data_IF_212984881183
#
_entry.id   IF_212984881183
#
_cell.length_a   1.000
_cell.length_b   1.000
_cell.length_c   1.000
_cell.angle_alpha   90.00
_cell.angle_beta   90.00
_cell.angle_gamma   90.00
#
_symmetry.space_group_name_H-M   'P 1'
#
loop_
_entity.id
_entity.type
_entity.pdbx_description
1 polymer ?
#
# COMPACT_ATOMS: atom_id res chain seq x y z
N UNK A 1 -5.76 -24.23 7.47
CA UNK A 1 -5.47 -22.85 7.69
C UNK A 1 -6.59 -21.72 7.81
N UNK A 2 -7.19 -21.05 8.90
CA UNK A 2 -8.08 -20.48 8.70
C UNK A 2 -8.46 -19.35 7.64
N UNK A 3 -9.27 -19.33 6.71
CA UNK A 3 -9.33 -18.67 5.66
C UNK A 3 -9.24 -16.94 6.18
N UNK A 4 -8.16 -15.98 5.48
CA UNK A 4 -8.47 -14.49 6.06
C UNK A 4 -9.67 -14.02 5.42
N UNK A 5 -10.00 -13.33 6.99
CA UNK A 5 -11.29 -12.15 7.10
C UNK A 5 -11.05 -11.20 5.91
N UNK A 6 -12.39 -10.89 5.45
CA UNK A 6 -11.93 -9.53 4.55
C UNK A 6 -11.59 -10.24 2.68
N UNK A 7 -11.61 -11.35 2.73
CA UNK A 7 -11.83 -11.70 1.07
C UNK A 7 -12.77 -11.58 0.05
N UNK A 8 -12.26 -10.21 -0.82
CA UNK A 8 -13.33 -9.98 -1.95
C UNK A 8 -13.36 -11.23 -3.11
N UNK A 9 -14.20 -11.16 -3.81
CA UNK A 9 -14.28 -11.42 -5.09
C UNK A 9 -13.68 -10.94 -6.31
N UNK A 10 -13.19 -11.74 -7.47
CA UNK A 10 -12.67 -10.61 -8.44
C UNK A 10 -13.63 -10.10 -9.22
N UNK A 11 -14.71 -10.28 -9.19
CA UNK A 11 -16.01 -8.84 -9.56
C UNK A 11 -15.75 -7.79 -8.71
N UNK A 12 -15.75 -8.08 -7.37
CA UNK A 12 -15.80 -6.96 -6.15
C UNK A 12 -14.73 -6.61 -6.38
N UNK A 13 -13.32 -6.96 -6.84
CA UNK A 13 -11.74 -6.33 -7.00
C UNK A 13 -12.14 -5.50 -7.79
N UNK A 14 -12.90 -5.94 -9.41
CA UNK A 14 -12.79 -4.77 -10.57
C UNK A 14 -13.35 -3.57 -10.10
N UNK A 15 -14.82 -3.79 -9.44
CA UNK A 15 -15.86 -2.91 -9.12
C UNK A 15 -14.61 -1.95 -8.31
N UNK A 16 -14.11 -2.07 -7.46
CA UNK A 16 -13.09 -1.14 -6.96
C UNK A 16 -12.67 -0.40 -7.43
N UNK A 17 -11.68 -0.91 -8.25
CA UNK A 17 -10.98 -0.38 -9.55
C UNK A 17 -11.67 0.19 -10.41
N UNK A 18 -12.72 0.00 -10.94
CA UNK A 18 -13.26 0.97 -11.88
C UNK A 18 -13.84 2.22 -11.11
N UNK A 19 -14.36 2.26 -9.68
CA UNK A 19 -14.66 3.34 -8.89
C UNK A 19 -13.87 4.19 -8.60
N UNK A 20 -12.40 3.63 -8.39
CA UNK A 20 -11.32 4.59 -8.34
C UNK A 20 -10.78 5.25 -9.50
N UNK A 21 -11.01 4.60 -10.60
CA UNK A 21 -10.77 5.43 -11.77
C UNK A 21 -11.80 6.38 -12.27
N UNK A 22 -13.05 6.04 -11.55
CA UNK A 22 -14.21 7.01 -12.21
C UNK A 22 -14.00 8.59 -10.82
N UNK A 23 -13.74 8.05 -10.11
CA UNK A 23 -13.99 8.88 -8.77
C UNK A 23 -12.68 9.64 -8.25
N UNK A 24 -11.38 9.23 -8.82
CA UNK A 24 -10.01 9.60 -8.05
C UNK A 24 -9.26 9.71 -8.98
N UNK A 25 -9.46 8.98 -10.20
CA UNK A 25 -8.00 9.38 -11.28
C UNK A 25 -7.77 11.00 -11.58
N UNK A 26 -9.14 11.33 -12.11
CA UNK A 26 -8.87 12.76 -12.30
C UNK A 26 -8.60 13.84 -11.42
N UNK A 27 -8.97 13.85 -10.52
CA UNK A 27 -8.01 14.41 -9.44
C UNK A 27 -6.74 14.03 -8.83
N UNK A 28 -6.54 12.95 -8.70
CA UNK A 28 -4.83 13.01 -8.66
C UNK A 28 -3.85 12.78 -9.61
N UNK A 29 -4.47 12.86 -11.09
CA UNK A 29 -3.80 13.13 -12.26
C UNK A 29 -3.71 15.03 -12.51
N UNK A 30 -4.70 14.90 -12.01
CA UNK A 30 -4.78 16.73 -11.89
C UNK A 30 -3.74 17.09 -11.04
N UNK A 31 -3.20 16.61 -9.65
CA UNK A 31 -2.44 17.23 -8.69
C UNK A 31 -1.41 16.54 -9.06
N UNK A 32 -1.31 15.41 -9.55
CA UNK A 32 0.08 14.79 -10.33
C UNK A 32 0.86 15.57 -11.16
N UNK A 33 -0.13 15.99 -12.20
CA UNK A 33 0.36 17.15 -13.55
C UNK A 33 0.47 15.93 -14.61
N UNK A 34 0.26 14.94 -14.68
CA UNK A 34 0.37 13.53 -14.86
C UNK A 34 -0.38 12.47 -15.01
N UNK A 35 -0.41 11.18 -15.62
CA UNK A 35 -0.88 9.78 -15.01
C UNK A 35 -0.13 9.57 -13.61
N UNK A 36 -0.82 9.38 -12.90
CA UNK A 36 -1.01 8.83 -11.27
C UNK A 36 -1.16 7.43 -11.40
N UNK A 37 -0.13 6.68 -9.97
CA UNK A 37 -0.46 5.83 -9.53
C UNK A 37 -1.45 5.00 -9.02
N UNK A 38 -2.06 4.22 -9.04
CA UNK A 38 -3.12 3.35 -8.54
C UNK A 38 -2.84 2.34 -7.45
N UNK A 39 -1.74 1.81 -7.96
CA UNK A 39 -1.32 0.21 -7.46
C UNK A 39 -0.02 0.12 -7.10
N UNK A 40 0.68 -0.64 -6.12
CA UNK A 40 2.26 -0.96 -6.07
C UNK A 40 2.56 -2.37 -5.54
N UNK A 41 3.61 -3.20 -6.20
CA UNK A 41 3.79 -4.14 -6.23
C UNK A 41 4.62 -4.60 -5.14
N UNK A 42 4.98 -5.56 -4.75
CA UNK A 42 5.47 -6.29 -4.32
C UNK A 42 5.90 -7.93 -4.46
N UNK A 43 7.25 -7.88 -4.61
CA UNK A 43 7.17 -9.64 -4.13
C UNK A 43 6.62 -10.43 -3.08
N UNK A 44 6.11 -11.19 -3.47
CA UNK A 44 5.70 -12.42 -2.03
C UNK A 44 6.56 -12.43 -1.46
N UNK A 45 8.17 -13.15 -1.49
CA UNK A 45 9.11 -13.12 -0.90
C UNK A 45 9.60 -11.72 -0.40
N UNK A 46 9.72 -10.63 -0.51
CA UNK A 46 9.74 -9.46 0.22
C UNK A 46 8.50 -9.15 1.36
N UNK A 47 7.57 -9.22 0.82
CA UNK A 47 6.43 -9.47 1.85
C UNK A 47 6.78 -10.42 2.60
N UNK A 48 6.65 -11.10 2.84
CA UNK A 48 7.04 -12.88 3.70
C UNK A 48 8.35 -12.14 4.62
N UNK A 49 9.22 -11.83 4.05
CA UNK A 49 10.17 -10.83 4.83
C UNK A 49 9.96 -10.04 5.90
N UNK A 50 9.05 -8.88 4.95
CA UNK A 50 8.60 -7.22 6.04
C UNK A 50 7.79 -8.25 7.16
N UNK A 51 7.19 -9.27 6.88
CA UNK A 51 6.03 -9.68 8.23
C UNK A 51 6.78 -10.67 9.13
N UNK A 52 8.30 -10.90 8.39
CA UNK A 52 9.10 -11.75 9.69
C UNK A 52 10.09 -10.77 10.40
N UNK A 53 10.38 -9.92 9.55
CA UNK A 53 10.92 -8.80 10.21
C UNK A 53 10.34 -7.90 11.11
N UNK A 54 9.91 -7.59 11.00
CA UNK A 54 8.38 -6.30 11.73
C UNK A 54 7.87 -7.06 13.10
N UNK A 55 8.07 -8.80 13.32
CA UNK A 55 7.92 -9.08 14.18
C UNK A 55 8.72 -9.68 15.20
N UNK A 56 10.24 -10.08 14.36
CA UNK A 56 11.63 -9.95 15.12
C UNK A 56 12.12 -8.45 15.81
N UNK A 57 11.54 -7.49 15.10
CA UNK A 57 11.96 -6.27 15.86
C UNK A 57 10.76 -5.69 16.22
N UNK A 58 10.01 -5.79 16.60
CA UNK A 58 9.03 -5.34 17.27
C UNK A 58 8.26 -5.92 18.59
N UNK A 59 8.25 -5.60 19.56
CA UNK A 59 7.17 -6.10 20.51
C UNK A 59 5.64 -6.43 19.76
N UNK A 60 4.90 -6.84 20.36
CA UNK A 60 3.15 -7.35 20.54
C UNK A 60 2.81 -6.26 19.18
N UNK A 61 3.45 -6.86 17.61
CA UNK A 61 2.87 -6.80 15.98
C UNK A 61 1.60 -7.56 16.33
N UNK A 62 0.47 -6.83 16.33
CA UNK A 62 -0.93 -6.99 15.73
C UNK A 62 -1.43 -6.79 14.44
N UNK A 63 -0.79 -6.44 13.71
CA UNK A 63 -1.09 -6.06 12.27
C UNK A 63 -0.33 -5.29 11.21
N UNK A 64 -0.42 -5.34 9.88
CA UNK A 64 0.51 -3.61 8.92
C UNK A 64 -0.94 -3.36 8.45
N UNK A 65 -0.79 -1.77 8.76
CA UNK A 65 -1.41 -0.87 8.09
C UNK A 65 -0.64 -0.44 6.59
N UNK A 66 -1.41 -0.22 6.17
CA UNK A 66 -1.44 0.78 4.18
C UNK A 66 -1.50 2.09 4.37
N UNK A 67 -0.62 2.77 3.97
CA UNK A 67 -0.95 4.29 3.95
C UNK A 67 -0.23 4.72 2.38
N UNK A 68 -1.50 5.62 1.68
CA UNK A 68 -0.84 6.16 0.51
C UNK A 68 0.40 7.18 0.56
N UNK A 69 1.36 7.36 0.00
CA UNK A 69 2.02 8.10 0.68
C UNK A 69 2.24 8.89 -1.08
N UNK A 70 3.32 10.03 -1.42
CA UNK A 70 4.00 10.63 -2.73
C UNK A 70 5.48 10.56 -2.88
N UNK A 71 5.58 9.60 -3.46
CA UNK A 71 7.09 9.16 -4.03
C UNK A 71 7.31 10.96 -4.51
N UNK A 72 8.70 11.81 -4.46
CA UNK A 72 9.16 12.69 -5.17
C UNK A 72 10.15 12.47 -5.56
N UNK A 73 11.23 13.11 -6.81
CA UNK A 73 12.30 13.32 -7.17
C UNK A 73 13.09 14.87 -7.15
N UNK A 74 14.18 15.00 -7.63
CA UNK A 74 14.66 16.33 -7.65
C UNK A 74 13.95 16.91 -9.05
N UNK A 75 13.49 16.27 -9.95
CA UNK A 75 13.15 16.59 -10.88
C UNK A 75 11.46 16.59 -11.32
N UNK A 76 10.65 15.43 -10.76
CA UNK A 76 9.66 15.69 -9.83
C UNK A 76 9.15 15.66 -8.83
N UNK A 77 9.16 17.17 -8.40
CA UNK A 77 8.29 17.57 -7.08
C UNK A 77 6.96 17.31 -6.99
N UNK A 78 6.23 16.99 -8.43
CA UNK A 78 5.04 16.43 -7.77
C UNK A 78 4.65 15.35 -7.34
N UNK A 79 5.52 14.17 -7.96
CA UNK A 79 5.90 12.71 -7.49
C UNK A 79 4.54 11.89 -8.03
N UNK A 80 4.53 10.75 -7.61
CA UNK A 80 3.61 9.82 -7.80
C UNK A 80 2.90 9.12 -6.23
N UNK A 81 1.92 8.89 -6.38
CA UNK A 81 1.07 7.94 -5.61
C UNK A 81 1.92 6.62 -5.33
N UNK A 82 2.03 6.45 -3.83
CA UNK A 82 2.67 4.65 -3.60
C UNK A 82 2.16 4.80 -2.66
N UNK A 83 1.83 3.50 -1.83
CA UNK A 83 1.36 2.76 -0.60
C UNK A 83 2.75 2.33 0.11
N UNK A 84 2.79 2.49 1.20
CA UNK A 84 3.91 2.19 1.88
C UNK A 84 3.01 1.25 3.40
N UNK A 85 3.87 0.77 3.46
CA UNK A 85 2.89 -0.50 5.17
C UNK A 85 4.21 0.06 6.37
N UNK A 86 3.08 0.02 7.45
CA UNK A 86 3.74 0.05 8.82
C UNK A 86 3.10 -1.40 9.58
N UNK A 87 4.03 -1.89 10.84
CA UNK A 87 3.45 -2.46 11.57
C UNK A 87 2.53 -1.91 12.47
N UNK A 88 1.64 -2.43 13.13
CA UNK A 88 0.85 -2.07 13.92
C UNK A 88 0.91 -3.00 15.48
N UNK A 89 0.72 -1.89 16.60
CA UNK A 89 0.16 -2.74 17.83
C UNK A 89 -0.96 -2.35 18.10
N UNK A 90 -1.47 -3.26 19.37
CA UNK A 90 -2.46 -2.86 20.47
C UNK A 90 -2.30 -1.64 21.52
N UNK A 91 -2.79 -0.69 21.16
CA UNK A 91 -2.59 0.60 22.22
C UNK A 91 -3.06 -0.16 23.67
N UNK A 92 -3.73 -0.94 24.20
CA UNK A 92 -4.50 -1.60 25.29
C UNK A 92 -5.72 -1.46 25.78
N UNK A 93 -6.27 -0.83 24.33
CA UNK A 93 -7.51 -0.29 24.38
C UNK A 93 -8.02 -0.64 23.03
N UNK A 94 -7.75 -1.85 22.60
CA UNK A 94 -8.79 -2.46 21.19
C UNK A 94 -8.43 -1.75 20.49
N UNK A 95 -7.63 -1.06 20.39
CA UNK A 95 -7.32 0.29 18.59
C UNK A 95 -5.93 -0.70 18.08
N UNK A 96 -5.72 -0.64 16.92
CA UNK A 96 -4.28 -0.61 16.11
C UNK A 96 -3.69 0.38 15.70
N UNK A 97 -2.75 0.81 16.66
CA UNK A 97 -1.55 1.99 16.77
C UNK A 97 -0.70 1.61 15.62
N UNK A 98 -0.34 2.46 14.92
CA UNK A 98 1.23 2.46 14.29
C UNK A 98 2.71 2.11 15.08
N UNK A 99 3.57 1.29 15.08
CA UNK A 99 4.29 1.26 16.06
C UNK A 99 5.73 2.51 15.64
N UNK A 100 5.44 3.68 16.54
CA UNK A 100 6.48 4.65 16.50
C UNK A 100 7.75 4.11 16.33
N UNK A 101 8.64 4.94 15.03
CA UNK A 101 10.08 4.67 14.60
C UNK A 101 9.84 2.88 14.05
N UNK A 102 9.14 2.44 13.71
CA UNK A 102 9.42 1.19 13.14
C UNK A 102 9.78 0.81 11.48
N UNK A 103 10.39 0.27 11.03
CA UNK A 103 10.68 0.47 9.71
C UNK A 103 9.53 0.18 8.75
N UNK A 104 9.36 0.68 7.69
CA UNK A 104 8.08 0.44 7.02
C UNK A 104 8.61 0.10 5.37
N UNK A 105 7.39 -0.65 4.88
CA UNK A 105 8.22 -1.40 3.59
C UNK A 105 7.07 -0.22 2.14
N UNK A 106 8.25 0.06 1.35
CA UNK A 106 7.54 0.57 -0.04
C UNK A 106 8.08 0.00 -0.80
N UNK A 107 7.84 -0.21 -1.81
CA UNK A 107 7.73 -1.31 -3.10
C UNK A 107 9.04 -2.88 -2.87
N UNK A 108 8.50 -3.95 -3.74
CA UNK A 108 9.38 -5.20 -3.97
C UNK A 108 10.27 -5.21 -4.90
N UNK A 109 10.27 -3.99 -6.08
CA UNK A 109 11.41 -3.87 -6.79
C UNK A 109 10.97 -2.77 -7.55
N UNK A 110 12.44 -2.02 -8.10
CA UNK A 110 11.99 -1.06 -9.32
C UNK A 110 11.06 -0.91 -10.58
N UNK A 111 9.92 -1.47 -9.99
CA UNK A 111 8.46 -1.76 -11.28
C UNK A 111 7.88 -0.16 -11.11
N UNK A 112 8.32 0.88 -12.39
CA UNK A 112 7.64 1.74 -12.60
C UNK A 112 6.52 1.15 -13.55
N UNK A 113 4.82 0.74 -13.04
CA UNK A 113 3.94 0.89 -14.21
C UNK A 113 3.27 2.08 -14.29
N UNK A 114 3.49 3.24 -15.11
CA UNK A 114 2.55 4.18 -15.42
C UNK A 114 1.43 3.66 -16.32
N UNK A 115 0.02 3.90 -15.40
CA UNK A 115 -0.96 4.09 -15.96
C UNK A 115 -1.55 2.34 -16.51
N UNK A 116 -1.36 1.41 -15.53
CA UNK A 116 -1.99 0.41 -16.38
C UNK A 116 -3.00 0.09 -15.15
N UNK A 117 -3.98 -1.04 -15.74
CA UNK A 117 -5.70 -0.96 -15.43
C UNK A 117 -5.58 -2.58 -14.24
N UNK A 118 -7.05 -2.88 -14.11
CA UNK A 118 -6.75 -4.18 -13.44
C UNK A 118 -8.39 -4.93 -13.93
N UNK A 119 -7.84 -6.63 -14.80
CA UNK A 119 -6.59 -6.72 -13.91
C UNK A 119 -5.23 -6.18 -15.24
N UNK A 120 -4.24 -6.51 -14.77
CA UNK A 120 -3.00 -6.46 -15.40
C UNK A 120 -2.81 -8.03 -16.29
#
# INVERSE_FOLDING_TARGET
MPKPKGMITAAKAKELNDNWTNLRADANETAAGKPDNRSSWYSLEDMENFLKQIKEDNSNVNGVRFYLGVETTEEDKKGLTTIFMVPTKDDGKGNNQDIPDADGMDRGAVGVPPNQGYPN
#
